data_IF_600500019197
#
_entry.id   IF_600500019197
#
_cell.length_a   1.000
_cell.length_b   1.000
_cell.length_c   1.000
_cell.angle_alpha   90.00
_cell.angle_beta   90.00
_cell.angle_gamma   90.00
#
_symmetry.space_group_name_H-M   'P 1'
#
loop_
_entity.id
_entity.type
_entity.pdbx_description
1 polymer ?
#
# COMPACT_ATOMS: atom_id res chain seq x y z
N UNK A 1 6.49 -29.51 -39.52
CA UNK A 1 6.75 -27.87 -38.98
C UNK A 1 5.20 -27.32 -38.29
N UNK A 2 5.26 -27.57 -37.22
CA UNK A 2 4.16 -27.00 -36.27
C UNK A 2 4.70 -25.75 -35.69
N UNK A 3 3.29 -25.05 -36.19
CA UNK A 3 3.21 -23.29 -35.91
C UNK A 3 2.87 -23.37 -34.37
N UNK A 4 3.90 -23.10 -33.51
CA UNK A 4 3.39 -22.53 -31.98
C UNK A 4 2.67 -21.33 -32.16
N UNK A 5 1.84 -21.83 -31.42
CA UNK A 5 0.54 -20.86 -31.14
C UNK A 5 0.94 -19.99 -29.85
N UNK A 6 1.26 -18.87 -30.23
CA UNK A 6 1.45 -17.98 -28.98
C UNK A 6 0.25 -17.82 -28.27
N UNK A 7 -0.39 -18.59 -27.12
CA UNK A 7 -1.24 -18.28 -25.96
C UNK A 7 -0.88 -17.09 -25.66
N UNK A 8 -1.82 -15.90 -25.63
CA UNK A 8 -2.04 -14.53 -24.80
C UNK A 8 -2.32 -15.11 -23.34
N UNK A 9 -1.23 -15.31 -22.32
CA UNK A 9 -1.52 -15.57 -20.88
C UNK A 9 -1.90 -14.06 -20.49
N UNK A 10 -3.09 -13.75 -20.65
CA UNK A 10 -3.96 -12.72 -20.22
C UNK A 10 -4.26 -13.82 -18.78
N UNK A 11 -3.17 -13.47 -18.12
CA UNK A 11 -3.61 -13.80 -16.48
C UNK A 11 -4.33 -13.09 -16.08
N UNK A 12 -5.47 -13.54 -16.36
CA UNK A 12 -6.90 -13.28 -14.91
C UNK A 12 -6.09 -13.63 -13.62
N UNK A 13 -6.03 -12.24 -13.51
CA UNK A 13 -5.63 -12.27 -11.67
C UNK A 13 -7.00 -12.63 -11.07
N UNK A 14 -7.04 -13.42 -10.71
CA UNK A 14 -8.45 -14.08 -10.14
C UNK A 14 -8.29 -13.30 -8.42
N UNK A 15 -9.39 -12.45 -8.21
CA UNK A 15 -9.36 -11.94 -6.95
C UNK A 15 -9.06 -12.64 -5.78
N UNK A 16 -7.78 -12.92 -5.57
CA UNK A 16 -7.52 -13.49 -4.12
C UNK A 16 -7.19 -12.32 -3.02
N UNK A 17 -8.41 -12.52 -2.55
CA UNK A 17 -8.40 -11.14 -1.63
C UNK A 17 -7.05 -11.03 -0.48
N UNK A 18 -5.83 -10.34 -0.62
CA UNK A 18 -4.61 -10.60 -0.08
C UNK A 18 -4.64 -9.68 1.47
N UNK A 19 -4.37 -11.26 2.33
CA UNK A 19 -4.43 -10.75 3.99
C UNK A 19 -3.61 -11.01 4.57
N UNK A 20 -2.66 -10.12 5.10
CA UNK A 20 -1.41 -10.22 5.85
C UNK A 20 -1.85 -10.19 7.94
N UNK A 21 -1.27 -11.10 8.10
CA UNK A 21 -1.46 -11.03 10.11
C UNK A 21 -0.28 -10.41 10.64
N UNK A 22 -0.50 -9.41 11.39
CA UNK A 22 0.93 -9.09 11.76
C UNK A 22 0.36 -8.28 13.26
N UNK A 23 0.74 -8.56 14.19
CA UNK A 23 1.01 -8.34 15.91
C UNK A 23 -1.22 -8.71 16.03
N UNK A 24 -1.25 -9.96 15.96
CA UNK A 24 -2.75 -10.53 15.94
C UNK A 24 -3.60 -9.41 15.14
N UNK A 25 -3.06 -8.71 14.30
CA UNK A 25 -4.45 -7.87 13.92
C UNK A 25 -4.06 -8.42 12.14
N UNK A 26 -5.16 -8.45 11.58
CA UNK A 26 -5.71 -9.04 9.76
C UNK A 26 -5.70 -7.87 9.19
N UNK A 27 -5.23 -7.42 8.20
CA UNK A 27 -4.89 -6.40 7.27
C UNK A 27 -5.77 -7.02 5.94
N UNK A 28 -6.33 -6.36 5.29
CA UNK A 28 -7.11 -6.70 4.16
C UNK A 28 -6.57 -5.72 2.93
N UNK A 29 -6.59 -6.53 1.63
CA UNK A 29 -5.74 -5.97 0.48
C UNK A 29 -4.15 -5.92 0.98
N UNK A 30 -3.72 -6.25 1.68
CA UNK A 30 -2.28 -5.92 1.86
C UNK A 30 -1.86 -6.92 1.38
N UNK A 31 -0.69 -6.76 0.43
CA UNK A 31 0.30 -8.48 0.51
C UNK A 31 1.33 -8.23 0.95
N UNK A 32 1.85 -9.60 1.33
CA UNK A 32 2.89 -9.81 2.57
C UNK A 32 4.61 -9.47 1.13
N UNK A 33 5.52 -8.44 2.28
CA UNK A 33 6.63 -8.31 1.55
C UNK A 33 7.74 -9.37 2.33
N UNK A 34 8.82 -9.32 1.56
CA UNK A 34 10.13 -9.70 2.04
C UNK A 34 10.60 -8.38 1.37
N UNK A 35 12.37 -8.50 2.15
CA UNK A 35 12.74 -7.47 2.14
C UNK A 35 13.23 -7.07 0.42
N UNK A 36 13.59 -7.90 -0.60
CA UNK A 36 13.81 -7.92 -1.58
C UNK A 36 13.08 -7.41 -2.60
N UNK A 37 11.65 -7.52 -2.31
CA UNK A 37 10.46 -7.24 -2.94
C UNK A 37 9.64 -5.83 -3.15
N UNK A 38 10.22 -5.35 -2.13
CA UNK A 38 9.79 -3.74 -2.55
C UNK A 38 10.75 -2.90 -3.33
N UNK A 39 9.96 -1.70 -4.30
CA UNK A 39 10.47 -1.28 -5.14
C UNK A 39 10.37 0.35 -4.99
N UNK A 40 11.33 1.16 -5.55
CA UNK A 40 10.90 2.41 -5.65
C UNK A 40 9.59 3.14 -6.42
N UNK A 41 8.75 3.76 -5.72
CA UNK A 41 7.12 3.72 -5.76
C UNK A 41 6.31 3.42 -5.27
N UNK A 42 7.28 1.72 -5.02
CA UNK A 42 5.77 0.73 -4.31
C UNK A 42 4.94 1.94 -2.70
N UNK A 43 3.55 1.13 -1.98
CA UNK A 43 2.92 2.11 -1.38
C UNK A 43 3.20 0.66 -0.14
N UNK A 44 4.02 0.81 0.68
CA UNK A 44 4.32 -0.04 1.82
C UNK A 44 2.65 0.71 2.92
N UNK A 45 2.75 0.01 3.92
CA UNK A 45 1.94 -0.11 4.81
C UNK A 45 2.73 -0.02 5.70
N UNK A 46 2.82 1.15 6.75
CA UNK A 46 4.12 0.92 8.05
C UNK A 46 3.50 1.09 9.31
N UNK A 47 4.49 0.50 10.13
CA UNK A 47 3.56 0.90 11.93
C UNK A 47 4.66 1.41 12.70
N UNK A 48 4.67 2.52 13.09
CA UNK A 48 5.35 3.41 13.80
C UNK A 48 4.52 3.32 15.27
N UNK A 49 5.22 2.57 16.55
CA UNK A 49 4.35 2.47 17.76
C UNK A 49 3.01 1.68 17.38
N UNK A 50 1.54 2.45 17.56
CA UNK A 50 0.62 1.98 17.53
C UNK A 50 -0.14 2.64 16.52
N UNK A 51 0.70 3.63 15.72
CA UNK A 51 0.10 4.34 14.78
C UNK A 51 0.54 3.81 13.42
N UNK A 52 -0.18 3.77 12.19
CA UNK A 52 -0.11 2.79 10.68
C UNK A 52 0.01 4.03 9.67
N UNK A 53 0.60 3.90 8.66
CA UNK A 53 1.00 5.36 7.68
C UNK A 53 0.83 4.31 6.48
N UNK A 54 0.70 5.38 5.39
CA UNK A 54 1.03 4.71 3.98
C UNK A 54 1.86 6.16 3.47
N UNK A 55 2.49 5.29 3.17
CA UNK A 55 3.74 6.17 1.90
C UNK A 55 3.91 6.16 0.94
N UNK A 56 4.41 6.71 -0.71
CA UNK A 56 5.16 6.05 -1.28
C UNK A 56 6.75 6.04 -1.20
N UNK A 57 7.45 4.60 -1.61
CA UNK A 57 8.81 4.79 -1.22
C UNK A 57 9.67 5.06 -2.42
N UNK A 58 10.57 6.35 -1.98
CA UNK A 58 11.32 7.15 -2.70
C UNK A 58 12.75 6.38 -2.80
N UNK A 59 13.02 5.61 -1.72
CA UNK A 59 14.28 4.88 -1.75
C UNK A 59 14.29 3.88 -1.26
N UNK A 60 15.63 3.21 -1.50
CA UNK A 60 15.70 1.68 -0.47
C UNK A 60 17.53 2.00 -0.37
N UNK A 61 17.79 1.08 0.68
CA UNK A 61 19.38 1.51 1.49
C UNK A 61 19.49 -0.15 2.54
N UNK A 62 20.40 1.19 3.09
CA UNK A 62 20.66 0.33 4.73
C UNK A 62 19.29 0.26 5.41
N UNK A 63 18.36 1.77 5.09
CA UNK A 63 16.83 1.88 5.28
C UNK A 63 16.05 2.21 4.30
N UNK A 64 14.84 2.16 4.36
CA UNK A 64 13.62 2.24 3.78
C UNK A 64 13.23 3.94 3.66
N UNK A 65 13.25 4.49 2.77
CA UNK A 65 12.78 6.11 2.75
C UNK A 65 11.32 6.17 1.92
N UNK A 66 10.30 6.75 2.96
CA UNK A 66 9.30 7.30 1.94
C UNK A 66 8.17 8.51 2.17
N UNK A 67 7.63 9.00 1.23
CA UNK A 67 6.74 10.00 1.68
C UNK A 67 5.69 10.19 1.89
N UNK A 68 5.17 10.00 3.42
CA UNK A 68 3.65 9.09 4.26
C UNK A 68 2.45 10.79 3.53
N UNK A 69 1.78 9.82 3.54
CA UNK A 69 0.58 10.25 3.12
C UNK A 69 -0.29 10.90 4.47
N UNK A 70 -1.26 11.63 4.56
CA UNK A 70 -2.56 12.20 5.42
C UNK A 70 -3.66 11.53 5.37
N UNK A 71 -4.33 10.80 6.21
CA UNK A 71 -5.76 10.23 6.22
C UNK A 71 -6.48 11.80 6.27
N UNK A 72 -7.20 11.55 4.56
CA UNK A 72 -8.45 12.58 4.69
C UNK A 72 -9.52 12.08 5.09
N UNK A 73 -10.51 12.71 6.32
CA UNK A 73 -11.65 12.57 6.39
C UNK A 73 -12.88 13.07 5.60
N UNK A 74 -13.43 12.02 5.23
CA UNK A 74 -14.30 12.34 4.08
C UNK A 74 -16.09 11.77 4.95
N UNK A 75 -17.22 12.80 4.42
CA UNK A 75 -18.48 12.71 5.11
C UNK A 75 -18.66 11.32 4.46
N UNK A 76 -18.45 10.98 3.37
CA UNK A 76 -18.48 9.65 2.24
C UNK A 76 -17.34 8.83 2.17
N UNK A 77 -16.76 8.16 2.99
CA UNK A 77 -15.86 7.00 2.49
C UNK A 77 -16.59 6.03 2.09
N UNK A 78 -16.69 5.67 1.12
CA UNK A 78 -17.13 4.63 0.26
C UNK A 78 -16.88 3.67 1.21
N UNK A 79 -17.33 2.41 1.73
CA UNK A 79 -17.25 1.23 2.59
C UNK A 79 -16.47 0.72 2.85
N UNK A 80 -15.99 1.00 1.45
CA UNK A 80 -14.61 -0.34 1.01
C UNK A 80 -13.20 0.98 0.68
N UNK A 81 -13.07 2.06 0.66
CA UNK A 81 -12.09 3.24 0.45
C UNK A 81 -11.77 3.78 1.84
N UNK A 82 -10.41 3.99 2.42
CA UNK A 82 -9.78 5.04 2.79
C UNK A 82 -9.09 6.43 1.91
N UNK A 83 -9.58 7.42 1.97
CA UNK A 83 -8.58 8.34 1.47
C UNK A 83 -7.63 9.04 1.86
N UNK A 84 -6.95 9.50 1.10
CA UNK A 84 -5.38 9.82 1.42
C UNK A 84 -4.88 11.09 0.78
N UNK A 85 -3.81 12.00 1.45
CA UNK A 85 -3.46 13.25 0.60
C UNK A 85 -2.10 13.44 0.95
N UNK A 86 -1.04 13.64 0.02
CA UNK A 86 0.18 14.37 0.26
C UNK A 86 0.09 15.32 1.17
N UNK A 87 0.63 15.52 2.12
CA UNK A 87 0.34 17.01 2.80
C UNK A 87 1.01 17.91 2.48
N UNK A 88 1.21 19.03 2.81
CA UNK A 88 1.25 20.62 1.88
C UNK A 88 2.97 20.84 2.21
N UNK A 89 3.56 20.15 2.95
CA UNK A 89 5.01 19.90 3.81
C UNK A 89 5.13 18.63 3.31
N UNK A 90 6.15 17.76 2.72
CA UNK A 90 5.96 16.58 2.42
C UNK A 90 6.21 16.05 3.97
N UNK A 91 6.17 14.50 3.77
CA UNK A 91 6.65 13.93 5.08
C UNK A 91 6.85 12.61 5.27
N UNK A 92 8.74 13.04 4.40
CA UNK A 92 9.54 11.89 4.58
C UNK A 92 10.39 11.43 5.73
N UNK A 93 10.32 10.13 5.87
CA UNK A 93 10.98 9.63 6.74
C UNK A 93 11.34 7.88 6.46
N UNK A 94 12.40 8.04 7.24
CA UNK A 94 13.46 6.34 6.85
C UNK A 94 12.62 5.36 7.74
N UNK A 95 12.54 4.63 7.77
CA UNK A 95 11.97 3.39 8.37
C UNK A 95 12.72 1.97 8.32
N UNK A 96 12.41 0.97 8.72
CA UNK A 96 13.09 -0.12 8.78
C UNK A 96 12.19 -1.23 8.12
N UNK A 97 12.49 -2.26 7.81
CA UNK A 97 11.82 -3.94 7.21
C UNK A 97 10.71 -3.96 8.71
N UNK A 98 11.79 -4.57 9.96
CA UNK A 98 10.33 -4.87 11.00
C UNK A 98 9.32 -3.65 10.94
N UNK A 99 8.64 -2.78 10.77
CA UNK A 99 7.84 -2.11 10.65
C UNK A 99 6.94 -1.94 9.41
N UNK A 100 7.00 -2.65 8.47
CA UNK A 100 6.18 -2.89 6.86
C UNK A 100 5.31 -4.19 7.58
N UNK A 101 4.33 -3.49 7.82
CA UNK A 101 2.92 -4.65 7.53
C UNK A 101 3.07 -5.60 6.12
N UNK A 102 3.16 -4.89 5.12
CA UNK A 102 3.18 -4.98 3.56
C UNK A 102 3.03 -4.20 3.02
N UNK A 103 2.81 -4.44 1.57
CA UNK A 103 2.44 -3.56 0.33
C UNK A 103 1.04 -4.07 -0.08
N UNK A 104 0.43 -1.99 -0.23
CA UNK A 104 -0.71 -2.29 -0.79
C UNK A 104 -0.52 -1.71 -2.34
N UNK A 105 -1.83 -2.44 -3.40
CA UNK A 105 -1.92 -1.72 -4.60
C UNK A 105 -1.71 -0.56 -4.94
N UNK A 106 -1.54 -0.08 -6.02
CA UNK A 106 -1.70 1.31 -6.28
C UNK A 106 -2.82 2.28 -6.08
N UNK A 107 -2.83 3.59 -5.70
CA UNK A 107 -3.96 4.23 -5.24
C UNK A 107 -4.85 4.60 -6.57
N UNK A 108 -6.51 4.31 -6.38
CA UNK A 108 -7.31 5.15 -7.57
C UNK A 108 -7.28 6.40 -7.19
N UNK A 109 -6.74 7.50 -8.62
CA UNK A 109 -6.64 8.57 -8.54
C UNK A 109 -8.34 9.43 -7.94
N UNK A 110 -8.01 10.30 -7.20
CA UNK A 110 -9.44 10.86 -6.94
C UNK A 110 -9.36 12.22 -7.30
N UNK A 111 -10.50 13.00 -7.29
CA UNK A 111 -9.97 14.72 -7.63
C UNK A 111 -9.69 15.63 -7.04
N UNK A 112 -8.33 16.80 -6.81
CA UNK A 112 -7.74 17.25 -6.39
C UNK A 112 -6.50 16.63 -5.39
N UNK A 113 -5.69 15.47 -6.00
CA UNK A 113 -4.33 14.75 -5.45
C UNK A 113 -4.94 14.34 -4.59
N UNK A 114 -6.23 13.85 -4.40
CA UNK A 114 -6.65 12.53 -3.43
C UNK A 114 -6.35 11.19 -4.07
N UNK A 115 -6.09 10.93 -3.48
CA UNK A 115 -5.61 9.15 -3.47
C UNK A 115 -6.50 7.86 -2.97
N UNK A 116 -6.70 7.24 -3.36
CA UNK A 116 -7.40 6.15 -2.82
C UNK A 116 -7.16 5.16 -2.47
N UNK A 117 -7.18 4.15 -1.39
CA UNK A 117 -6.75 3.29 -1.27
C UNK A 117 -7.68 1.78 -0.90
N UNK A 118 -7.95 0.93 -0.94
CA UNK A 118 -8.54 -0.01 -0.49
C UNK A 118 -8.65 -1.05 0.10
N UNK A 119 -7.91 0.06 1.38
CA UNK A 119 -7.85 -0.56 2.91
C UNK A 119 -8.92 -0.07 4.00
N UNK A 120 -9.37 -0.64 4.95
CA UNK A 120 -10.20 -0.02 6.13
C UNK A 120 -9.37 0.17 7.03
N UNK A 121 -9.10 1.69 7.16
CA UNK A 121 -8.28 2.21 7.81
C UNK A 121 -9.36 2.78 9.49
N UNK A 122 -10.74 1.94 9.70
CA UNK A 122 -11.29 2.23 10.55
C UNK A 122 -10.99 1.07 11.53
N UNK A 123 -10.42 0.23 11.17
CA UNK A 123 -9.86 -1.37 11.70
C UNK A 123 -8.25 -0.80 12.11
N UNK A 124 -7.49 0.64 11.97
CA UNK A 124 -6.25 1.01 12.10
C UNK A 124 -6.48 1.32 13.50
N UNK A 125 -7.37 1.44 14.53
CA UNK A 125 -7.74 1.92 16.02
C UNK A 125 -6.79 0.31 16.85
#
# INVERSE_FOLDING_TARGET
>A
MKACQISPNLVHLKKTTRFVTKNGKTFENVVPVTIDSLEIGDWPLVQFFSQKYIGQLESIGDRFIANFLRQKLTTKSAINYTHFVYPDIPDVTDFNFDQIIGKIGLPDKGRRGVLKFKVDASKWK
#
